data_IF_937066522740
#
_entry.id   IF_937066522740
#
_cell.length_a   1.000
_cell.length_b   1.000
_cell.length_c   1.000
_cell.angle_alpha   90.00
_cell.angle_beta   90.00
_cell.angle_gamma   90.00
#
_symmetry.space_group_name_H-M   'P 1'
#
loop_
_entity.id
_entity.type
_entity.pdbx_description
1 polymer ?
#
# COMPACT_ATOMS: atom_id res chain seq x y z
N UNK A 1 6.33 -2.62 14.89
CA UNK A 1 6.06 -3.37 13.26
C UNK A 1 4.66 -4.62 14.08
N UNK A 2 3.17 -4.23 13.78
CA UNK A 2 2.17 -4.69 13.97
C UNK A 2 2.12 -6.22 13.55
N UNK A 3 1.79 -7.11 14.21
CA UNK A 3 2.17 -8.32 13.95
C UNK A 3 1.01 -8.79 12.23
N UNK A 4 1.46 -9.12 11.78
CA UNK A 4 0.88 -9.39 10.66
C UNK A 4 -0.20 -9.99 10.86
N UNK A 5 -1.92 -9.90 10.40
CA UNK A 5 -2.60 -11.00 10.86
C UNK A 5 -3.28 -11.32 9.60
N UNK A 6 -3.40 -12.48 9.60
CA UNK A 6 -3.84 -13.36 8.47
C UNK A 6 -5.63 -14.54 9.07
N UNK A 7 -6.32 -13.96 7.88
CA UNK A 7 -7.55 -14.89 8.55
C UNK A 7 -7.04 -16.32 8.34
N UNK A 8 -8.42 -17.06 9.57
CA UNK A 8 -7.79 -18.59 9.52
C UNK A 8 -9.28 -18.70 9.59
N UNK A 9 -9.56 -19.63 7.97
CA UNK A 9 -10.70 -19.94 7.61
C UNK A 9 -11.49 -21.36 7.68
N UNK A 10 -12.61 -21.31 8.46
CA UNK A 10 -13.05 -22.59 8.38
C UNK A 10 -13.60 -23.00 7.57
N UNK A 11 -13.28 -24.19 7.23
CA UNK A 11 -13.79 -25.35 5.72
C UNK A 11 -12.50 -24.61 5.01
N UNK A 12 -11.56 -24.18 5.21
CA UNK A 12 -10.25 -23.50 4.07
C UNK A 12 -9.54 -24.91 3.22
N UNK A 13 -9.11 -24.88 2.70
CA UNK A 13 -8.43 -25.69 2.33
C UNK A 13 -7.07 -26.19 3.09
N UNK A 14 -6.56 -27.09 3.16
CA UNK A 14 -4.65 -27.59 4.02
C UNK A 14 -4.19 -28.55 2.93
N UNK A 15 -3.10 -27.53 2.80
CA UNK A 15 -1.66 -28.54 2.01
C UNK A 15 -1.15 -28.54 3.11
N UNK A 16 -0.69 -30.35 3.21
CA UNK A 16 0.78 -30.62 4.11
C UNK A 16 1.69 -30.61 2.94
N UNK A 17 3.26 -30.79 3.42
CA UNK A 17 4.36 -30.95 2.80
C UNK A 17 4.46 -31.63 1.71
N UNK A 18 3.44 -32.88 2.07
CA UNK A 18 3.25 -34.00 0.56
C UNK A 18 2.47 -33.68 -0.38
N UNK A 19 1.39 -33.04 -0.10
CA UNK A 19 -0.12 -32.65 -0.88
C UNK A 19 -1.09 -32.30 -0.37
N UNK A 20 -1.92 -31.79 -1.26
CA UNK A 20 -3.73 -31.27 -0.93
C UNK A 20 -3.89 -31.84 -0.05
N UNK A 21 -4.46 -31.85 1.17
CA UNK A 21 -5.77 -32.81 1.26
C UNK A 21 -6.40 -32.45 2.86
N UNK A 22 -7.92 -32.23 3.04
CA UNK A 22 -8.21 -32.29 4.20
C UNK A 22 -8.76 -30.11 3.86
N UNK A 23 -9.42 -30.27 5.01
CA UNK A 23 -10.19 -29.23 5.60
C UNK A 23 -10.00 -28.62 7.02
N UNK A 24 -9.81 -27.23 7.41
CA UNK A 24 -9.67 -26.63 8.67
C UNK A 24 -11.23 -27.36 9.43
N UNK A 25 -11.38 -27.37 10.30
CA UNK A 25 -12.87 -27.87 10.61
C UNK A 25 -12.70 -27.21 12.01
N UNK A 26 -11.94 -26.83 12.37
CA UNK A 26 -12.33 -25.78 14.19
C UNK A 26 -10.84 -25.69 14.34
N UNK A 27 -11.13 -24.63 15.49
CA UNK A 27 -9.69 -23.88 16.13
C UNK A 27 -10.33 -24.36 17.61
N UNK A 28 -8.67 -24.67 18.57
CA UNK A 28 -9.26 -24.71 19.76
C UNK A 28 -8.02 -23.75 20.42
N UNK A 29 -9.11 -22.95 21.02
CA UNK A 29 -7.99 -22.14 21.96
C UNK A 29 -8.51 -21.96 23.41
N UNK A 30 -7.71 -21.07 24.06
CA UNK A 30 -7.86 -20.96 25.52
C UNK A 30 -8.47 -19.86 25.87
N UNK A 31 -8.62 -19.44 27.22
CA UNK A 31 -9.34 -18.13 27.71
C UNK A 31 -8.63 -17.19 27.46
N UNK A 32 -7.69 -16.92 26.82
CA UNK A 32 -7.43 -15.51 26.24
C UNK A 32 -6.76 -15.62 24.76
N UNK A 33 -7.78 -16.71 24.00
CA UNK A 33 -7.89 -16.64 22.38
C UNK A 33 -7.18 -16.80 21.55
N UNK A 34 -5.40 -17.59 22.52
CA UNK A 34 -4.68 -17.85 22.19
C UNK A 34 -4.91 -19.31 21.18
N UNK A 35 -4.46 -19.50 19.91
CA UNK A 35 -4.86 -20.54 19.07
C UNK A 35 -3.96 -21.59 19.15
N UNK A 36 -4.47 -22.97 19.94
CA UNK A 36 -3.62 -23.71 20.63
C UNK A 36 -3.09 -25.03 19.53
N UNK A 37 -4.11 -25.71 19.08
CA UNK A 37 -4.37 -26.89 18.19
C UNK A 37 -5.73 -25.72 16.75
N UNK A 38 -5.17 -26.76 16.26
CA UNK A 38 -5.88 -26.63 14.73
C UNK A 38 -6.44 -28.30 14.45
N UNK A 39 -7.59 -28.33 13.89
CA UNK A 39 -8.58 -29.48 13.96
C UNK A 39 -8.70 -29.70 12.85
N UNK A 40 -8.40 -30.66 11.82
CA UNK A 40 -8.58 -31.29 10.19
C UNK A 40 -9.27 -31.49 10.80
N UNK A 41 -10.21 -31.66 9.15
CA UNK A 41 -10.70 -33.35 8.68
C UNK A 41 -10.47 -33.66 7.25
N UNK A 42 -10.73 -34.94 7.06
CA UNK A 42 -10.62 -35.20 5.62
C UNK A 42 -11.80 -36.90 5.19
N UNK A 43 -11.94 -36.40 3.75
CA UNK A 43 -13.38 -37.55 3.61
C UNK A 43 -14.59 -36.67 3.88
N UNK A 44 -15.21 -37.03 2.63
CA UNK A 44 -16.69 -36.59 2.32
C UNK A 44 -17.90 -37.05 2.99
N UNK A 45 -17.90 -38.23 3.04
CA UNK A 45 -18.77 -39.17 3.88
C UNK A 45 -18.73 -39.82 5.00
N UNK A 46 -17.11 -40.04 5.46
CA UNK A 46 -17.09 -40.15 7.08
C UNK A 46 -15.55 -39.41 7.06
N UNK A 47 -15.80 -38.51 7.94
CA UNK A 47 -14.86 -37.09 8.22
C UNK A 47 -13.80 -38.12 8.92
N UNK A 48 -13.19 -37.96 8.90
CA UNK A 48 -11.73 -37.89 9.96
C UNK A 48 -10.98 -37.30 10.46
N UNK A 49 -10.98 -36.80 11.25
CA UNK A 49 -10.66 -35.88 12.09
C UNK A 49 -9.04 -35.72 12.96
N UNK A 50 -8.48 -35.17 12.77
CA UNK A 50 -7.02 -35.13 13.25
C UNK A 50 -6.79 -33.51 13.88
N UNK A 51 -6.20 -33.94 15.27
CA UNK A 51 -5.50 -32.67 16.06
C UNK A 51 -4.36 -32.22 15.59
N UNK A 52 -4.14 -31.06 15.34
CA UNK A 52 -2.28 -30.74 15.37
C UNK A 52 -2.29 -29.60 16.22
N UNK A 53 -0.94 -29.72 16.89
CA UNK A 53 -0.54 -28.37 17.27
C UNK A 53 -0.69 -27.05 16.34
N UNK A 54 -0.83 -26.12 16.24
CA UNK A 54 -0.68 -25.01 16.02
C UNK A 54 0.69 -24.14 15.14
N UNK A 55 1.78 -24.89 15.72
CA UNK A 55 2.80 -24.63 15.25
C UNK A 55 3.51 -25.72 13.95
N UNK A 56 2.71 -26.52 13.92
CA UNK A 56 2.54 -27.55 12.65
C UNK A 56 2.01 -26.57 11.45
N UNK A 57 1.88 -25.20 11.60
CA UNK A 57 1.10 -24.32 10.32
C UNK A 57 2.48 -23.59 10.13
N UNK A 58 2.69 -23.77 8.72
CA UNK A 58 3.90 -22.66 8.60
C UNK A 58 3.19 -21.73 7.63
N UNK A 59 2.35 -21.33 6.88
CA UNK A 59 1.62 -20.51 6.59
C UNK A 59 -0.20 -20.36 6.13
N UNK A 60 -0.41 -19.14 6.32
CA UNK A 60 -2.39 -19.24 6.19
C UNK A 60 -2.73 -18.05 5.90
N UNK A 61 -3.50 -18.21 5.17
CA UNK A 61 -4.67 -16.61 4.09
C UNK A 61 -5.95 -17.39 4.15
N UNK A 62 -6.43 -16.02 3.42
CA UNK A 62 -7.74 -16.55 3.19
C UNK A 62 -8.08 -17.63 2.50
N UNK A 63 -7.18 -18.21 1.38
CA UNK A 63 -7.54 -19.24 0.66
C UNK A 63 -7.27 -20.70 1.17
N UNK A 64 -6.60 -20.93 2.18
CA UNK A 64 -5.18 -22.16 2.06
C UNK A 64 -4.63 -22.03 3.51
N UNK A 65 -4.46 -23.05 4.20
CA UNK A 65 -3.51 -23.65 5.82
C UNK A 65 -2.63 -24.19 5.22
N UNK A 66 -0.95 -23.75 5.07
CA UNK A 66 -0.32 -24.85 4.75
C UNK A 66 0.87 -25.18 6.00
N UNK A 67 0.52 -26.64 5.89
CA UNK A 67 1.36 -27.20 7.03
C UNK A 67 2.81 -27.78 6.77
N UNK A 68 3.54 -27.56 8.17
CA UNK A 68 4.87 -28.19 8.02
C UNK A 68 5.10 -29.82 8.07
N UNK A 69 3.89 -30.57 8.49
CA UNK A 69 4.27 -32.10 8.70
C UNK A 69 3.36 -32.54 7.23
N UNK A 70 3.97 -33.99 6.89
CA UNK A 70 2.94 -34.99 5.75
C UNK A 70 1.49 -35.31 6.19
N UNK A 71 1.13 -35.46 5.40
CA UNK A 71 -0.79 -36.41 5.93
C UNK A 71 -0.27 -37.59 6.37
N UNK A 72 0.91 -38.53 6.27
CA UNK A 72 0.84 -39.79 7.01
C UNK A 72 0.85 -39.19 8.76
N UNK A 73 2.37 -38.25 8.62
CA UNK A 73 2.73 -38.18 10.27
C UNK A 73 1.39 -37.52 10.87
N UNK A 74 0.09 -36.63 10.42
CA UNK A 74 -0.75 -35.58 10.80
C UNK A 74 -1.69 -37.52 10.99
N UNK A 75 -2.28 -37.71 10.21
CA UNK A 75 -3.20 -38.60 10.37
C UNK A 75 -2.65 -40.11 11.24
N UNK A 76 -1.95 -40.64 11.18
CA UNK A 76 -0.91 -41.77 11.95
C UNK A 76 -0.65 -40.93 13.08
N UNK A 77 -1.11 -39.51 13.50
CA UNK A 77 -1.04 -38.90 14.79
C UNK A 77 0.35 -39.05 15.57
N UNK A 78 1.26 -39.31 14.59
CA UNK A 78 2.56 -38.55 14.95
C UNK A 78 3.08 -37.36 15.27
N UNK A 79 2.24 -36.41 15.17
CA UNK A 79 2.76 -34.68 15.92
C UNK A 79 1.49 -34.84 16.73
N UNK A 80 1.55 -34.95 18.01
CA UNK A 80 0.59 -34.36 19.50
C UNK A 80 -0.29 -33.31 19.26
N UNK A 81 -0.77 -33.04 19.67
CA UNK A 81 -1.55 -32.33 20.04
C UNK A 81 -0.66 -31.37 21.41
N UNK A 82 -1.75 -30.29 21.58
CA UNK A 82 -1.06 -29.73 22.58
C UNK A 82 -2.50 -29.87 24.13
N UNK A 83 -1.83 -30.56 24.68
CA UNK A 83 -2.84 -31.03 25.68
C UNK A 83 -3.32 -29.91 26.86
N UNK A 84 -4.13 -29.34 26.91
CA UNK A 84 -4.77 -28.37 27.20
C UNK A 84 -6.08 -28.08 27.59
N UNK A 85 -7.18 -27.95 28.89
CA UNK A 85 -8.23 -27.54 28.70
C UNK A 85 -8.70 -26.39 27.23
N UNK A 86 -9.45 -26.89 26.73
CA UNK A 86 -9.78 -26.07 25.23
C UNK A 86 -11.26 -26.21 24.80
N UNK A 87 -11.58 -24.89 24.09
CA UNK A 87 -13.01 -24.55 23.69
C UNK A 87 -12.78 -24.69 22.18
N UNK A 88 -13.51 -25.89 21.88
CA UNK A 88 -13.40 -25.96 20.19
C UNK A 88 -14.27 -24.99 19.45
N UNK A 89 -13.70 -24.11 18.36
CA UNK A 89 -14.64 -23.39 17.74
C UNK A 89 -14.58 -23.96 16.32
N UNK A 90 -15.95 -24.10 15.73
CA UNK A 90 -16.45 -24.92 14.76
C UNK A 90 -17.54 -24.06 13.79
N UNK A 91 -17.46 -24.65 12.93
CA UNK A 91 -18.88 -23.60 11.91
C UNK A 91 -19.73 -24.18 12.78
N UNK A 92 -19.79 -24.77 13.43
CA UNK A 92 -21.43 -25.57 14.35
C UNK A 92 -21.51 -24.81 15.71
N UNK A 93 -20.61 -24.20 15.80
CA UNK A 93 -20.50 -23.30 17.50
C UNK A 93 -21.59 -22.55 17.44
N UNK A 94 -22.56 -22.72 18.41
CA UNK A 94 -23.65 -22.32 18.49
C UNK A 94 -23.07 -20.38 18.87
N UNK A 95 -23.93 -19.31 18.11
CA UNK A 95 -23.85 -18.17 18.43
C UNK A 95 -25.55 -17.62 18.69
N UNK A 96 -25.14 -16.41 19.46
CA UNK A 96 -26.08 -15.77 20.25
C UNK A 96 -26.92 -15.24 19.50
N UNK A 97 -26.59 -14.78 18.01
CA UNK A 97 -26.81 -14.21 17.09
C UNK A 97 -27.73 -15.06 16.29
N UNK A 98 -28.86 -15.06 15.63
CA UNK A 98 -29.27 -15.59 14.48
C UNK A 98 -29.26 -15.50 13.12
N UNK A 99 -29.30 -16.74 12.61
CA UNK A 99 -28.74 -16.49 10.95
C UNK A 99 -27.50 -16.74 10.65
N UNK A 100 -26.34 -16.13 11.48
CA UNK A 100 -25.12 -15.95 11.86
C UNK A 100 -24.21 -17.80 11.71
N UNK A 101 -23.51 -17.56 11.06
CA UNK A 101 -22.16 -18.58 11.85
C UNK A 101 -20.90 -18.23 11.93
N UNK A 102 -19.95 -19.05 12.59
CA UNK A 102 -18.60 -18.77 12.59
C UNK A 102 -17.57 -19.21 11.44
N UNK A 103 -17.02 -18.03 10.84
CA UNK A 103 -16.62 -18.59 9.58
C UNK A 103 -15.13 -18.57 9.47
N UNK A 104 -14.87 -18.56 10.60
CA UNK A 104 -13.09 -18.20 11.29
C UNK A 104 -12.45 -17.38 11.83
N UNK A 105 -11.42 -17.43 12.54
CA UNK A 105 -10.64 -15.86 13.06
C UNK A 105 -9.60 -15.45 12.60
N UNK A 106 -9.35 -13.74 12.83
CA UNK A 106 -8.22 -13.36 12.57
C UNK A 106 -6.90 -13.48 13.50
N UNK A 107 -5.96 -14.36 12.87
CA UNK A 107 -4.74 -14.96 13.83
C UNK A 107 -3.76 -13.87 14.02
N UNK A 108 -2.95 -13.08 15.00
CA UNK A 108 -2.05 -12.86 14.69
C UNK A 108 -0.56 -13.80 14.61
N UNK A 109 0.21 -13.43 13.61
CA UNK A 109 1.07 -14.54 13.04
C UNK A 109 2.13 -15.16 14.33
N UNK A 110 2.80 -13.73 14.99
CA UNK A 110 3.59 -13.84 15.93
C UNK A 110 2.95 -14.33 17.66
N UNK A 111 1.74 -14.00 18.01
CA UNK A 111 1.45 -14.37 18.91
C UNK A 111 0.30 -15.48 19.20
N UNK A 112 0.07 -15.88 18.05
CA UNK A 112 -1.05 -16.87 17.60
C UNK A 112 -2.23 -16.24 18.29
N UNK A 113 -2.50 -15.09 18.57
CA UNK A 113 -3.81 -14.99 19.63
C UNK A 113 -5.00 -14.43 18.47
N UNK A 114 -6.09 -14.99 18.66
CA UNK A 114 -7.39 -14.09 17.62
C UNK A 114 -7.30 -13.20 17.90
N UNK A 115 -7.67 -12.13 17.02
CA UNK A 115 -7.46 -10.84 17.57
C UNK A 115 -9.31 -10.84 16.97
N UNK A 116 -9.62 -11.29 15.83
CA UNK A 116 -11.28 -10.94 15.35
C UNK A 116 -11.85 -12.28 15.19
N UNK A 117 -13.31 -12.43 15.42
CA UNK A 117 -14.30 -13.28 14.47
C UNK A 117 -14.47 -13.19 13.45
N UNK A 118 -14.35 -14.11 12.14
CA UNK A 118 -14.77 -13.62 11.44
C UNK A 118 -16.43 -14.51 11.30
N UNK A 119 -17.55 -13.93 11.02
CA UNK A 119 -18.76 -14.01 10.95
C UNK A 119 -19.58 -14.40 9.49
N UNK A 120 -20.25 -15.15 9.06
CA UNK A 120 -21.01 -15.79 7.89
C UNK A 120 -22.26 -14.95 8.27
N UNK A 121 -23.36 -14.16 7.64
CA UNK A 121 -24.46 -14.79 7.29
C UNK A 121 -25.30 -15.04 6.09
N UNK A 122 -26.00 -15.39 6.22
CA UNK A 122 -27.02 -16.00 4.89
C UNK A 122 -26.26 -17.16 3.86
N UNK A 123 -27.55 -17.99 3.13
CA UNK A 123 -26.95 -18.41 2.16
C UNK A 123 -26.61 -18.57 0.69
N UNK A 124 -26.83 -17.44 0.43
CA UNK A 124 -26.63 -16.54 -1.17
C UNK A 124 -25.54 -16.35 -1.35
N UNK A 125 -25.60 -14.91 -0.39
CA UNK A 125 -24.43 -14.49 -0.51
C UNK A 125 -23.78 -13.94 0.46
N UNK A 126 -22.75 -14.34 1.17
CA UNK A 126 -22.14 -14.49 2.69
C UNK A 126 -21.47 -13.52 2.72
N UNK A 127 -21.82 -12.74 3.35
CA UNK A 127 -20.97 -10.98 3.95
C UNK A 127 -20.72 -11.53 5.28
N UNK A 128 -19.16 -11.42 4.69
CA UNK A 128 -18.63 -11.67 6.28
C UNK A 128 -18.37 -10.13 7.15
N UNK A 129 -18.34 -10.52 7.92
CA UNK A 129 -18.74 -9.39 9.80
C UNK A 129 -17.44 -9.60 10.45
N UNK A 130 -16.58 -8.95 11.09
CA UNK A 130 -15.80 -9.24 11.62
C UNK A 130 -16.23 -8.54 13.16
N UNK A 131 -15.92 -9.32 14.15
CA UNK A 131 -16.05 -8.71 15.78
C UNK A 131 -14.87 -9.29 16.52
N UNK A 132 -14.43 -7.89 17.03
CA UNK A 132 -13.40 -8.11 18.29
C UNK A 132 -13.89 -8.65 19.19
N UNK A 133 -12.57 -9.53 19.30
CA UNK A 133 -12.61 -10.59 20.59
C UNK A 133 -13.03 -9.73 22.09
N UNK A 134 -12.83 -8.93 21.48
CA UNK A 134 -13.50 -8.02 23.37
C UNK A 134 -14.91 -8.04 23.43
N UNK A 135 -15.25 -7.75 22.42
CA UNK A 135 -17.00 -7.82 22.33
C UNK A 135 -17.46 -9.27 21.89
N UNK A 136 -16.45 -10.26 22.37
CA UNK A 136 -17.35 -12.00 22.38
C UNK A 136 -16.82 -12.41 23.67
N UNK A 137 -17.96 -13.21 24.18
CA UNK A 137 -17.69 -13.95 25.41
C UNK A 137 -18.70 -15.54 24.88
N UNK A 138 -17.31 -16.40 25.35
CA UNK A 138 -17.75 -17.37 25.28
C UNK A 138 -18.77 -18.64 26.78
N UNK A 139 -19.96 -18.64 27.01
CA UNK A 139 -20.52 -19.21 27.92
C UNK A 139 -21.28 -20.70 27.36
N UNK A 140 -21.10 -21.68 28.27
CA UNK A 140 -21.71 -22.91 27.91
C UNK A 140 -21.80 -23.79 26.89
N UNK A 141 -20.39 -22.81 25.96
CA UNK A 141 -20.17 -23.49 24.41
C UNK A 141 -21.08 -22.50 23.56
N UNK A 142 -21.57 -21.41 23.80
CA UNK A 142 -22.23 -20.41 22.78
C UNK A 142 -21.22 -19.33 22.79
N UNK A 143 -21.14 -18.93 21.66
CA UNK A 143 -20.67 -17.57 21.52
C UNK A 143 -21.90 -15.88 21.75
N UNK A 144 -21.45 -15.53 22.47
CA UNK A 144 -22.18 -14.03 22.53
C UNK A 144 -21.41 -13.04 22.22
N UNK A 145 -22.32 -12.52 21.42
CA UNK A 145 -21.57 -11.04 21.02
C UNK A 145 -22.37 -9.95 22.01
N UNK A 146 -21.14 -9.27 22.29
CA UNK A 146 -21.82 -7.78 22.81
C UNK A 146 -22.44 -6.46 21.62
N UNK A 147 -21.88 -7.12 20.46
CA UNK A 147 -21.76 -5.82 19.45
C UNK A 147 -23.57 -6.06 18.55
N UNK A 148 -23.71 -4.93 18.18
CA UNK A 148 -24.96 -4.91 17.20
C UNK A 148 -24.65 -5.45 16.14
N UNK A 149 -25.53 -6.60 15.30
CA UNK A 149 -24.80 -7.01 14.01
C UNK A 149 -24.81 -6.24 13.25
N UNK A 150 -25.63 -5.74 13.08
CA UNK A 150 -25.48 -4.57 11.39
C UNK A 150 -24.67 -3.34 11.26
N UNK A 151 -24.13 -3.02 12.95
CA UNK A 151 -23.04 -2.04 12.90
C UNK A 151 -21.56 -2.66 12.64
N UNK A 152 -21.73 -4.24 12.38
CA UNK A 152 -20.08 -4.80 12.30
C UNK A 152 -19.20 -4.74 11.01
N UNK A 153 -18.65 -4.48 11.04
CA UNK A 153 -17.17 -3.49 9.81
C UNK A 153 -17.71 -5.20 8.85
N UNK A 154 -17.49 -5.05 7.97
CA UNK A 154 -17.68 -5.78 7.03
C UNK A 154 -16.06 -6.90 6.52
N UNK A 155 -15.81 -7.72 7.04
CA UNK A 155 -14.35 -8.48 6.25
C UNK A 155 -14.15 -8.27 4.64
N UNK A 156 -13.20 -8.15 4.52
CA UNK A 156 -12.66 -8.54 2.96
C UNK A 156 -11.36 -8.52 2.99
N UNK A 157 -11.07 -9.89 2.52
CA UNK A 157 -9.51 -10.08 2.20
C UNK A 157 -8.39 -9.40 1.54
N UNK A 158 -7.81 -8.64 2.18
CA UNK A 158 -6.45 -7.58 1.23
C UNK A 158 -6.40 -7.99 -0.56
N UNK A 159 -6.37 -8.82 -0.93
CA UNK A 159 -6.68 -9.38 -1.74
C UNK A 159 -7.42 -8.97 -2.78
N UNK A 160 -9.07 -8.73 -2.08
CA UNK A 160 -9.95 -8.06 -2.71
C UNK A 160 -10.02 -6.56 -2.66
N UNK A 161 -9.68 -6.11 -1.72
CA UNK A 161 -9.26 -4.92 -0.80
C UNK A 161 -8.37 -4.00 -1.98
N UNK A 162 -7.43 -4.59 -2.76
CA UNK A 162 -6.21 -4.13 -3.14
C UNK A 162 -7.89 -4.14 -4.94
N UNK A 163 -8.30 -4.77 -5.33
CA UNK A 163 -8.79 -4.96 -6.60
C UNK A 163 -9.54 -3.53 -6.01
N UNK A 164 -10.59 -3.91 -4.97
CA UNK A 164 -11.38 -2.56 -5.04
C UNK A 164 -11.00 -1.29 -4.51
N UNK A 165 -10.28 -1.02 -4.30
CA UNK A 165 -9.10 0.68 -4.31
C UNK A 165 -8.92 0.38 -5.59
N UNK A 166 -8.32 -0.45 -6.64
CA UNK A 166 -7.83 0.10 -8.37
C UNK A 166 -9.33 0.65 -8.64
N UNK A 167 -10.21 -0.30 -8.48
CA UNK A 167 -11.10 -0.06 -8.82
C UNK A 167 -11.77 1.29 -8.65
N UNK A 168 -11.96 1.63 -7.39
CA UNK A 168 -12.27 3.28 -7.19
C UNK A 168 -11.38 4.00 -7.57
N UNK A 169 -10.01 3.92 -7.72
CA UNK A 169 -9.17 4.97 -8.30
C UNK A 169 -9.54 5.14 -9.86
N UNK A 170 -9.86 3.96 -10.45
CA UNK A 170 -10.10 3.59 -11.87
C UNK A 170 -11.36 4.62 -12.18
N UNK A 171 -12.30 4.42 -11.06
CA UNK A 171 -13.74 5.14 -10.99
C UNK A 171 -13.66 6.46 -11.14
N UNK A 172 -12.64 6.77 -10.47
CA UNK A 172 -12.74 8.54 -9.65
C UNK A 172 -12.68 9.89 -10.93
N UNK A 173 -13.45 10.42 -11.26
CA UNK A 173 -14.11 11.29 -11.98
C UNK A 173 -12.78 12.71 -11.98
N UNK A 174 -11.95 12.70 -11.24
CA UNK A 174 -10.51 13.83 -11.52
C UNK A 174 -9.57 13.60 -11.29
N UNK A 175 -9.20 11.71 -11.40
CA UNK A 175 -7.82 11.36 -11.91
C UNK A 175 -7.67 10.84 -13.01
N UNK A 176 -6.79 11.34 -13.67
CA UNK A 176 -6.37 11.02 -15.54
C UNK A 176 -5.97 9.53 -15.64
N UNK A 177 -5.82 9.51 -16.81
CA UNK A 177 -5.31 7.97 -17.13
C UNK A 177 -4.03 7.56 -16.75
N UNK A 178 -3.24 8.85 -16.84
CA UNK A 178 -1.92 8.62 -16.89
C UNK A 178 -1.52 9.18 -15.00
N UNK A 179 -2.07 9.76 -14.55
CA UNK A 179 -2.08 9.86 -12.89
C UNK A 179 -2.23 8.27 -12.44
N UNK A 180 -3.30 7.52 -12.70
CA UNK A 180 -3.81 6.40 -12.55
C UNK A 180 -2.69 5.21 -12.68
N UNK A 181 -1.92 5.39 -13.93
CA UNK A 181 -0.87 3.82 -14.10
C UNK A 181 0.35 4.52 -13.41
N UNK A 182 0.11 5.47 -13.21
CA UNK A 182 1.69 5.60 -12.26
C UNK A 182 1.75 5.09 -10.73
N UNK A 183 0.22 5.36 -10.58
CA UNK A 183 -0.03 4.13 -8.86
C UNK A 183 0.30 3.45 -8.74
N UNK A 184 0.81 2.65 -7.62
CA UNK A 184 0.76 1.52 -7.04
C UNK A 184 0.29 1.23 -5.77
N UNK A 185 -0.78 0.09 -5.98
CA UNK A 185 -1.37 -0.18 -4.68
C UNK A 185 -1.00 -1.62 -4.17
N UNK A 186 -1.14 -1.64 -3.14
CA UNK A 186 -1.11 -2.44 -1.56
C UNK A 186 -1.80 -2.47 -1.10
N UNK A 187 -3.14 -3.69 -0.42
CA UNK A 187 -3.68 -3.83 1.20
C UNK A 187 -2.40 -4.68 2.03
N UNK A 188 -2.13 -4.26 3.47
CA UNK A 188 -2.11 -5.15 4.33
C UNK A 188 -2.44 -5.06 5.69
N UNK A 189 -3.13 -5.70 5.83
CA UNK A 189 -4.07 -5.96 7.22
C UNK A 189 -5.01 -4.84 7.20
N UNK A 190 -5.61 -4.82 5.96
CA UNK A 190 -6.69 -3.52 5.83
C UNK A 190 -5.88 -1.82 5.67
N UNK A 191 -4.81 -1.86 5.31
CA UNK A 191 -4.47 -0.78 5.42
C UNK A 191 -3.98 -0.57 4.20
N UNK A 192 -4.63 0.47 3.14
CA UNK A 192 -3.91 0.53 2.23
C UNK A 192 -2.46 1.65 1.71
N UNK A 193 -1.79 0.67 1.22
CA UNK A 193 -0.61 1.67 1.10
C UNK A 193 -0.65 1.97 -0.60
N UNK A 194 -0.71 3.37 -0.78
CA UNK A 194 -0.49 4.07 -2.37
C UNK A 194 1.47 4.53 -2.68
N UNK A 195 1.22 4.16 -3.45
CA UNK A 195 2.81 5.11 -3.66
C UNK A 195 2.76 5.47 -5.44
N UNK A 196 3.74 6.35 -5.76
CA UNK A 196 3.79 6.58 -7.25
C UNK A 196 3.39 7.83 -7.19
N UNK A 197 3.53 8.37 -8.62
CA UNK A 197 3.25 9.78 -8.74
C UNK A 197 2.22 10.76 -9.46
N UNK A 198 1.82 11.76 -9.29
CA UNK A 198 0.60 12.41 -10.11
C UNK A 198 1.04 13.40 -9.74
N UNK A 199 0.45 14.51 -10.89
CA UNK A 199 0.63 15.70 -11.69
C UNK A 199 0.20 16.87 -10.87
N UNK A 200 -0.51 16.72 -9.84
CA UNK A 200 -1.24 17.56 -8.53
C UNK A 200 -1.56 17.55 -7.85
N UNK A 201 -1.22 18.21 -6.67
CA UNK A 201 -1.27 18.31 -5.01
C UNK A 201 -3.08 18.09 -5.33
N UNK A 202 -3.95 18.54 -5.78
CA UNK A 202 -5.73 18.06 -5.93
C UNK A 202 -5.62 16.31 -6.69
N UNK A 203 -5.00 16.01 -7.72
CA UNK A 203 -4.84 14.66 -7.82
C UNK A 203 -4.35 13.14 -6.37
N UNK A 204 -3.63 13.96 -6.00
CA UNK A 204 -2.75 12.72 -4.16
C UNK A 204 -3.71 12.98 -3.50
N UNK A 205 -4.78 14.24 -3.43
CA UNK A 205 -6.01 14.28 -1.95
C UNK A 205 -6.92 13.12 -3.12
N UNK A 206 -7.35 13.54 -4.08
CA UNK A 206 -8.29 13.01 -4.94
C UNK A 206 -7.98 11.07 -4.53
N UNK A 207 -6.16 10.58 -5.00
CA UNK A 207 -5.83 9.22 -4.90
C UNK A 207 -6.19 8.91 -3.29
N UNK A 208 -5.82 9.47 -2.39
CA UNK A 208 -6.34 9.10 -0.89
C UNK A 208 -7.81 9.22 -0.38
N UNK A 209 -8.53 9.90 -1.05
CA UNK A 209 -9.88 10.05 -0.84
C UNK A 209 -10.10 8.77 -1.55
N UNK A 210 -10.33 8.54 -2.93
CA UNK A 210 -10.54 7.41 -3.25
C UNK A 210 -10.83 5.67 -3.07
N UNK A 211 -9.12 5.81 -2.33
CA UNK A 211 -8.62 4.43 -1.18
C UNK A 211 -9.70 4.53 0.11
N UNK A 212 -9.62 5.53 0.62
CA UNK A 212 -10.42 5.75 1.88
C UNK A 212 -12.17 5.91 1.76
N UNK A 213 -12.13 5.56 0.47
CA UNK A 213 -13.77 5.47 0.65
C UNK A 213 -14.22 4.03 0.26
N UNK A 214 -13.11 3.03 0.07
CA UNK A 214 -13.30 1.37 -0.22
C UNK A 214 -13.64 1.13 1.12
N UNK A 215 -14.94 0.40 1.35
CA UNK A 215 -15.81 -0.27 2.54
C UNK A 215 -14.73 -1.60 2.96
N UNK A 216 -13.88 -1.64 4.24
CA UNK A 216 -13.15 -2.66 4.60
C UNK A 216 -11.50 -1.80 4.88
N UNK A 217 -11.16 -0.88 3.81
CA UNK A 217 -10.28 -0.26 3.78
C UNK A 217 -10.20 0.57 5.49
N UNK A 218 -9.21 0.17 6.51
CA UNK A 218 -9.24 0.57 8.11
C UNK A 218 -8.29 2.39 7.78
N UNK A 219 -7.38 2.07 7.18
CA UNK A 219 -6.38 3.07 7.22
C UNK A 219 -5.74 3.25 5.72
N UNK A 220 -5.32 4.93 5.35
CA UNK A 220 -4.45 4.90 3.92
C UNK A 220 -2.91 5.50 4.33
N UNK A 221 -1.94 4.75 3.90
CA UNK A 221 -0.46 5.14 3.92
C UNK A 221 -0.18 5.68 2.88
N UNK A 222 -0.09 6.75 2.85
CA UNK A 222 0.50 7.09 1.17
C UNK A 222 1.80 8.18 1.33
N UNK A 223 2.80 7.35 0.24
CA UNK A 223 3.92 7.65 -0.34
C UNK A 223 4.17 8.39 -1.81
N UNK A 224 2.86 8.62 -2.13
CA UNK A 224 2.68 10.17 -3.18
C UNK A 224 3.03 10.93 -3.89
N UNK A 225 4.14 11.36 -4.88
CA UNK A 225 4.43 12.47 -5.19
C UNK A 225 4.06 13.40 -5.91
N UNK A 226 3.81 14.66 -5.49
CA UNK A 226 3.17 15.00 -6.93
C UNK A 226 4.10 16.16 -7.90
N UNK A 227 3.79 16.32 -8.74
CA UNK A 227 5.14 16.67 -9.51
C UNK A 227 5.72 17.85 -9.17
N UNK A 228 4.62 19.29 -8.47
CA UNK A 228 5.26 20.48 -8.29
C UNK A 228 5.68 20.38 -6.64
N UNK A 229 5.80 19.80 -5.81
CA UNK A 229 6.28 19.49 -4.78
C UNK A 229 7.54 18.62 -5.03
N UNK A 230 7.43 18.12 -5.97
CA UNK A 230 9.20 17.14 -6.78
C UNK A 230 9.99 18.30 -7.12
N UNK A 231 9.49 19.04 -8.09
CA UNK A 231 10.13 20.10 -8.85
C UNK A 231 10.84 21.01 -7.21
N UNK A 232 9.94 21.39 -6.44
CA UNK A 232 10.74 22.02 -5.38
C UNK A 232 11.82 21.27 -4.96
N UNK A 233 11.51 20.20 -4.05
CA UNK A 233 12.37 18.72 -3.67
C UNK A 233 13.52 18.83 -4.65
N UNK A 234 13.61 18.58 -5.66
CA UNK A 234 14.47 18.47 -6.33
C UNK A 234 15.62 19.86 -6.35
N UNK A 235 14.67 21.19 -6.68
CA UNK A 235 15.45 22.20 -6.55
C UNK A 235 16.01 22.43 -5.02
N UNK A 236 15.59 22.42 -4.13
CA UNK A 236 16.31 22.16 -2.87
C UNK A 236 17.32 21.45 -2.39
N UNK A 237 17.43 20.08 -2.94
CA UNK A 237 18.54 18.92 -3.15
C UNK A 237 19.76 20.24 -3.99
N UNK A 238 19.42 20.39 -4.56
CA UNK A 238 20.51 21.06 -5.91
C UNK A 238 21.09 22.38 -5.38
N UNK A 239 20.15 22.73 -4.53
CA UNK A 239 20.64 24.41 -3.59
C UNK A 239 21.66 23.80 -2.74
N UNK A 240 21.34 22.97 -2.01
CA UNK A 240 22.08 22.27 -0.63
C UNK A 240 23.39 21.29 -1.22
N UNK A 241 23.21 21.02 -2.33
CA UNK A 241 24.74 20.93 -3.18
C UNK A 241 25.46 21.63 -3.83
N UNK A 242 24.83 23.14 -3.61
CA UNK A 242 25.46 24.21 -3.49
C UNK A 242 25.85 24.12 -5.42
N UNK A 243 24.93 23.57 -6.26
CA UNK A 243 25.11 22.95 -7.75
C UNK A 243 24.74 24.68 -8.29
N UNK A 244 23.84 25.47 -7.71
CA UNK A 244 23.47 26.98 -8.50
C UNK A 244 24.91 27.98 -8.49
N UNK A 245 25.97 27.57 -8.33
CA UNK A 245 26.91 28.72 -8.05
C UNK A 245 27.36 28.07 -9.80
N UNK A 246 27.24 27.32 -9.84
CA UNK A 246 27.58 26.98 -11.70
C UNK A 246 26.95 27.54 -12.96
N UNK A 247 25.79 27.99 -12.61
CA UNK A 247 24.57 28.69 -13.23
C UNK A 247 23.19 28.31 -12.83
N UNK A 248 22.10 28.53 -14.29
CA UNK A 248 20.96 28.73 -13.81
C UNK A 248 20.11 27.97 -14.36
N UNK A 249 19.74 26.71 -12.98
CA UNK A 249 19.09 25.30 -13.63
C UNK A 249 17.51 25.64 -13.51
N UNK A 250 16.61 25.53 -13.94
CA UNK A 250 15.49 25.13 -13.64
C UNK A 250 14.71 23.49 -14.11
N UNK A 251 14.18 22.94 -12.93
CA UNK A 251 13.38 21.91 -13.18
C UNK A 251 11.86 21.41 -13.39
N UNK A 252 11.44 20.54 -14.47
CA UNK A 252 10.39 20.32 -14.22
C UNK A 252 9.89 18.89 -13.99
N UNK A 253 8.93 18.53 -13.98
CA UNK A 253 8.54 17.16 -13.80
C UNK A 253 7.45 16.95 -14.56
N UNK A 254 7.16 15.84 -14.48
CA UNK A 254 5.81 14.84 -15.26
C UNK A 254 5.90 13.83 -14.71
N UNK A 255 4.98 12.86 -13.91
CA UNK A 255 5.00 12.29 -13.05
C UNK A 255 5.75 11.62 -12.79
N UNK A 256 6.97 12.40 -11.87
CA UNK A 256 8.02 11.58 -11.69
C UNK A 256 9.23 11.71 -12.49
N UNK A 257 9.22 11.54 -14.07
CA UNK A 257 10.00 12.60 -14.92
C UNK A 257 10.33 14.00 -14.99
N UNK A 258 11.71 14.04 -14.91
CA UNK A 258 12.35 15.10 -13.97
C UNK A 258 13.22 15.54 -15.16
N UNK A 259 12.58 17.17 -16.47
CA UNK A 259 13.51 17.61 -16.79
C UNK A 259 14.28 18.50 -16.17
N UNK A 260 15.91 18.63 -16.48
CA UNK A 260 16.85 19.53 -15.78
C UNK A 260 16.93 20.63 -17.29
N UNK A 261 16.93 21.76 -17.45
CA UNK A 261 17.62 22.48 -18.36
C UNK A 261 17.95 24.04 -17.79
N UNK A 262 18.14 24.52 -18.68
CA UNK A 262 18.92 26.28 -18.57
C UNK A 262 21.26 25.89 -18.35
N UNK A 263 21.50 27.21 -18.08
CA UNK A 263 22.57 27.25 -18.12
C UNK A 263 24.12 26.53 -17.39
N UNK A 264 25.06 26.24 -17.54
CA UNK A 264 26.01 25.92 -16.75
C UNK A 264 27.52 26.52 -17.47
N UNK A 265 28.31 27.13 -16.55
CA UNK A 265 29.57 27.56 -16.80
C UNK A 265 30.37 26.04 -17.12
N UNK A 266 30.52 24.79 -16.76
CA UNK A 266 31.21 23.85 -16.85
C UNK A 266 30.58 22.68 -16.90
N UNK A 267 30.69 21.63 -18.01
CA UNK A 267 30.60 20.43 -18.90
C UNK A 267 30.12 19.74 -17.42
N UNK A 268 31.02 19.36 -16.82
CA UNK A 268 31.94 18.65 -15.53
C UNK A 268 30.74 18.92 -14.56
N UNK A 269 30.09 19.67 -14.36
CA UNK A 269 29.07 19.89 -13.06
C UNK A 269 28.07 18.89 -13.85
N UNK A 270 27.22 18.96 -14.96
CA UNK A 270 26.36 18.04 -15.00
C UNK A 270 26.06 16.64 -14.53
N UNK A 271 27.19 15.98 -14.39
CA UNK A 271 26.90 14.40 -14.28
C UNK A 271 26.28 14.66 -12.29
N UNK A 272 26.90 15.74 -11.66
CA UNK A 272 26.69 16.32 -10.49
C UNK A 272 25.19 16.52 -10.21
N UNK A 273 24.84 17.59 -11.25
CA UNK A 273 23.37 17.97 -11.08
C UNK A 273 22.89 16.83 -11.20
N UNK A 274 22.81 15.63 -12.49
CA UNK A 274 21.65 14.79 -12.83
C UNK A 274 21.84 13.89 -11.51
N UNK A 275 23.05 13.42 -10.79
CA UNK A 275 23.03 12.55 -9.74
C UNK A 275 22.42 12.94 -8.72
N UNK A 276 22.78 14.11 -8.36
CA UNK A 276 21.66 14.86 -7.01
C UNK A 276 19.98 14.57 -7.45
N UNK A 277 19.44 15.25 -8.49
CA UNK A 277 18.45 15.17 -9.06
C UNK A 277 17.78 13.62 -8.68
N UNK A 278 18.17 12.67 -9.57
CA UNK A 278 17.99 11.60 -9.26
C UNK A 278 17.98 10.66 -7.81
N UNK A 279 18.74 11.18 -7.12
CA UNK A 279 18.75 10.90 -5.73
C UNK A 279 17.42 11.20 -4.78
N UNK A 280 16.49 12.60 -5.38
CA UNK A 280 15.27 13.01 -4.24
C UNK A 280 13.71 11.67 -4.76
N UNK A 281 13.88 11.23 -3.54
CA UNK A 281 12.39 10.76 -3.50
C UNK A 281 11.26 11.26 -4.88
N UNK A 282 10.55 10.11 -4.94
CA UNK A 282 9.67 10.53 -6.19
C UNK A 282 10.04 10.23 -7.33
N UNK A 283 11.80 10.67 -7.85
CA UNK A 283 12.44 10.88 -9.29
C UNK A 283 12.35 9.53 -9.77
N UNK A 284 11.68 9.53 -10.93
CA UNK A 284 11.71 7.80 -11.86
C UNK A 284 12.97 8.42 -12.64
N UNK A 285 13.21 9.34 -13.40
CA UNK A 285 13.78 9.09 -14.48
C UNK A 285 14.21 10.85 -14.58
N UNK A 286 15.84 11.02 -14.65
CA UNK A 286 16.03 12.97 -15.33
C UNK A 286 16.57 12.74 -16.69
N UNK A 287 16.03 13.81 -17.61
CA UNK A 287 16.25 14.01 -18.55
C UNK A 287 17.24 15.36 -18.71
N UNK A 288 18.39 15.36 -18.97
CA UNK A 288 19.58 16.82 -18.72
C UNK A 288 19.53 17.46 -20.16
N UNK A 289 18.55 18.83 -19.86
CA UNK A 289 18.94 19.18 -21.42
C UNK A 289 18.98 20.66 -20.79
N UNK A 290 20.11 20.65 -20.34
CA UNK A 290 21.79 21.55 -19.89
C UNK A 290 22.39 21.94 -21.10
N UNK A 291 22.49 23.11 -20.78
CA UNK A 291 23.29 23.57 -22.27
C UNK A 291 24.92 24.44 -21.33
N UNK A 292 25.89 24.53 -21.71
CA UNK A 292 27.09 24.76 -21.33
C UNK A 292 27.08 26.45 -22.14
N UNK A 293 26.69 27.33 -21.00
CA UNK A 293 27.30 28.71 -21.88
C UNK A 293 28.63 28.94 -22.32
N UNK A 294 28.77 28.98 -23.17
CA UNK A 294 29.83 29.19 -24.15
C UNK A 294 30.66 30.28 -23.24
N UNK A 295 31.89 30.77 -22.71
CA UNK A 295 32.45 31.92 -22.06
C UNK A 295 32.97 32.92 -23.71
N UNK A 296 32.03 33.80 -23.72
CA UNK A 296 32.29 34.68 -24.58
C UNK A 296 33.75 35.56 -24.12
N UNK A 297 34.78 35.10 -25.13
CA UNK A 297 35.91 35.56 -24.95
C UNK A 297 36.35 37.18 -24.74
N UNK A 298 36.82 37.24 -23.41
CA UNK A 298 37.03 38.99 -22.57
C UNK A 298 37.65 39.25 -23.56
N UNK A 299 37.29 39.66 -24.66
CA UNK A 299 38.00 40.73 -25.75
C UNK A 299 37.97 41.17 -26.93
N UNK A 300 36.19 41.00 -27.05
CA UNK A 300 36.03 41.97 -28.01
C UNK A 300 35.05 43.00 -27.41
N UNK A 301 35.90 44.28 -27.12
CA UNK A 301 34.88 45.30 -26.44
C UNK A 301 33.76 46.29 -27.88
N UNK A 302 32.47 46.43 -27.97
CA UNK A 302 31.80 47.02 -28.89
C UNK A 302 32.87 47.99 -29.31
N UNK A 303 32.81 48.02 -30.98
CA UNK A 303 33.34 49.02 -31.48
C UNK A 303 32.70 50.80 -30.91
N UNK A 304 33.49 51.63 -30.33
CA UNK A 304 33.24 52.83 -29.89
C UNK A 304 31.85 53.35 -31.21
N UNK A 305 30.96 53.89 -30.87
CA UNK A 305 30.16 54.50 -31.99
C UNK A 305 30.90 55.54 -32.34
N UNK A 306 30.81 55.38 -33.94
CA UNK A 306 31.83 56.81 -34.47
C UNK A 306 31.05 57.78 -34.25
N UNK A 307 31.81 58.97 -33.82
CA UNK A 307 31.48 59.74 -33.47
C UNK A 307 30.87 60.53 -34.57
N UNK A 308 29.87 61.45 -34.70
CA UNK A 308 28.24 61.65 -35.78
C UNK A 308 29.41 62.86 -36.80
N UNK A 309 29.37 63.49 -38.13
CA UNK A 309 29.71 64.22 -38.63
C UNK A 309 28.69 65.80 -38.18
N UNK A 310 30.21 66.37 -37.36
CA UNK A 310 29.95 67.93 -37.22
C UNK A 310 29.05 68.60 -38.25
N UNK A 311 26.89 69.35 -37.72
CA UNK A 311 26.24 69.57 -38.62
C UNK A 311 27.18 71.02 -39.18
N UNK A 312 27.03 71.49 -40.34
CA UNK A 312 27.67 72.83 -41.01
C UNK A 312 26.52 73.85 -40.28
N UNK A 313 26.82 75.01 -40.07
CA UNK A 313 26.15 76.09 -39.50
C UNK A 313 24.97 76.77 -40.48
N UNK A 314 23.97 76.63 -40.18
CA UNK A 314 22.76 77.36 -40.63
C UNK A 314 22.48 78.81 -40.44
N UNK A 315 22.57 79.49 -41.46
CA UNK A 315 22.70 81.17 -41.14
C UNK A 315 21.47 81.54 -40.00
N UNK A 316 21.54 82.66 -39.63
CA UNK A 316 20.21 83.65 -38.98
C UNK A 316 19.89 84.18 -39.76
N UNK A 317 18.09 84.44 -39.75
CA UNK A 317 17.50 84.94 -40.16
C UNK A 317 16.17 85.50 -39.32
N UNK A 318 16.23 86.64 -38.55
CA UNK A 318 15.26 87.36 -37.74
C UNK A 318 14.13 88.24 -38.76
N UNK A 319 13.31 89.17 -37.91
CA UNK A 319 11.86 88.47 -37.70
C UNK A 319 11.01 89.91 -38.22
N UNK A 320 9.75 89.65 -38.67
CA UNK A 320 8.63 90.91 -38.71
C UNK A 320 7.23 90.01 -38.43
N UNK A 321 6.45 90.50 -37.76
CA UNK A 321 6.46 91.30 -37.09
C UNK A 321 4.41 91.18 -35.96
#
# INVERSE_FOLDING_TARGET
>A
MEGARSALRLGCPVRFRDRWQGRLAALEIDDQWLVLNLVLSRGIFRPTEVKLPFSAASQWDDDHLSLDCTSEEAFGRQVPPVAVPLRPLSVRTPLSVRDARLAGALVERASRRASHLLLSWGLLAPGRRMVPIQNVTLSGGVIQLAAQTDALPIYRPDSELVEAVRDALAAHRYLTADDRRTLNVEVVDEVAHLSGNVRTPQAKAYVHEAAASVPGVTAVEETVADDRQLEIDVGRALDAAGLFRYGRIYVRSALGEVTLGGFVRAEAVIPGIVKVASGVPGVRSVDSRIEVEEATPPGLAPAAPSTPPEPAAAVQNAPEA
#
